data_IF_381190670571
#
_entry.id   IF_381190670571
#
_cell.length_a   1.000
_cell.length_b   1.000
_cell.length_c   1.000
_cell.angle_alpha   90.00
_cell.angle_beta   90.00
_cell.angle_gamma   90.00
#
_symmetry.space_group_name_H-M   'P 1'
#
loop_
_entity.id
_entity.type
_entity.pdbx_description
1 polymer ?
#
# COMPACT_ATOMS: atom_id res chain seq x y z
N UNK A 1 -19.20 54.64 -47.91
CA UNK A 1 -19.76 54.55 -46.85
C UNK A 1 -20.62 53.38 -47.12
N UNK A 2 -20.87 52.90 -47.71
CA UNK A 2 -22.10 51.42 -48.05
C UNK A 2 -21.40 50.38 -46.94
N UNK A 3 -20.18 50.09 -47.44
CA UNK A 3 -18.97 48.86 -46.65
C UNK A 3 -18.83 49.32 -44.98
N UNK A 4 -19.34 50.40 -44.69
CA UNK A 4 -18.87 50.15 -43.38
C UNK A 4 -19.93 49.75 -42.48
N UNK A 5 -21.26 50.42 -42.87
CA UNK A 5 -22.70 50.00 -42.25
C UNK A 5 -23.00 48.46 -42.24
N UNK A 6 -22.78 48.22 -43.41
CA UNK A 6 -23.02 46.21 -43.51
C UNK A 6 -22.19 46.04 -42.43
N UNK A 7 -21.06 45.90 -42.13
CA UNK A 7 -20.20 45.19 -41.38
C UNK A 7 -20.90 45.61 -40.05
N UNK A 8 -21.46 46.91 -39.57
CA UNK A 8 -22.04 46.85 -38.73
C UNK A 8 -23.25 46.26 -38.25
N UNK A 9 -24.27 46.46 -39.06
CA UNK A 9 -25.54 45.35 -39.23
C UNK A 9 -25.18 44.03 -38.89
N UNK A 10 -24.27 43.21 -39.62
CA UNK A 10 -23.61 42.18 -39.47
C UNK A 10 -22.91 41.86 -38.15
N UNK A 11 -22.05 42.94 -37.36
CA UNK A 11 -21.80 42.75 -36.18
C UNK A 11 -23.32 42.69 -35.21
N UNK A 12 -23.85 43.71 -35.39
CA UNK A 12 -25.56 43.90 -34.74
C UNK A 12 -26.26 42.14 -34.44
N UNK A 13 -26.10 41.92 -35.78
CA UNK A 13 -27.29 40.32 -36.53
C UNK A 13 -26.05 39.37 -35.23
N UNK A 14 -24.55 38.88 -35.25
CA UNK A 14 -24.13 38.65 -34.61
C UNK A 14 -24.01 38.46 -33.40
N UNK A 15 -23.96 39.88 -32.54
CA UNK A 15 -24.41 40.25 -30.99
C UNK A 15 -25.65 40.03 -30.61
N UNK A 16 -26.58 39.84 -30.81
CA UNK A 16 -28.37 39.31 -31.05
C UNK A 16 -28.10 38.12 -31.03
N UNK A 17 -27.46 37.23 -31.79
CA UNK A 17 -27.30 35.53 -31.96
C UNK A 17 -27.02 35.25 -30.34
N UNK A 18 -25.96 35.71 -30.29
CA UNK A 18 -24.94 35.59 -29.26
C UNK A 18 -25.62 35.87 -27.48
N UNK A 19 -26.54 36.92 -27.78
CA UNK A 19 -27.75 37.35 -26.58
C UNK A 19 -28.51 36.50 -26.59
N UNK A 20 -28.91 35.85 -27.19
CA UNK A 20 -30.14 34.71 -27.24
C UNK A 20 -29.73 34.03 -27.05
N UNK A 21 -28.07 32.91 -27.54
CA UNK A 21 -27.95 31.92 -26.88
C UNK A 21 -27.88 32.03 -25.58
N UNK A 22 -27.02 32.98 -25.00
CA UNK A 22 -26.78 33.44 -23.56
C UNK A 22 -27.85 33.40 -22.50
N UNK A 23 -29.03 33.69 -23.17
CA UNK A 23 -30.27 33.72 -22.41
C UNK A 23 -30.74 32.75 -22.26
N UNK A 24 -30.61 31.39 -23.51
CA UNK A 24 -31.43 30.67 -23.37
C UNK A 24 -30.32 29.63 -22.59
N UNK A 25 -28.79 30.05 -22.43
CA UNK A 25 -28.45 28.72 -21.52
C UNK A 25 -28.50 29.49 -20.26
N UNK A 26 -29.03 30.34 -19.81
CA UNK A 26 -29.31 31.07 -18.43
C UNK A 26 -30.53 30.37 -17.99
N UNK A 27 -31.87 30.72 -18.59
CA UNK A 27 -32.66 29.94 -18.71
C UNK A 27 -32.79 28.11 -18.00
N UNK A 28 -31.32 27.58 -18.80
CA UNK A 28 -31.56 26.32 -18.33
C UNK A 28 -30.28 26.32 -17.77
N UNK A 29 -29.44 26.87 -17.10
CA UNK A 29 -28.52 26.81 -16.63
C UNK A 29 -27.79 25.22 -16.24
N UNK A 30 -28.72 24.35 -15.19
CA UNK A 30 -28.29 23.45 -14.75
C UNK A 30 -27.68 22.49 -15.99
N UNK A 31 -28.77 22.40 -17.19
CA UNK A 31 -27.83 21.81 -18.25
C UNK A 31 -27.14 22.03 -18.98
N UNK A 32 -27.06 23.61 -18.91
CA UNK A 32 -25.63 24.19 -19.80
C UNK A 32 -24.39 24.00 -18.74
N UNK A 33 -24.67 23.52 -17.85
CA UNK A 33 -23.57 23.81 -16.52
C UNK A 33 -23.07 22.28 -16.92
N UNK A 34 -23.91 20.93 -16.76
CA UNK A 34 -23.44 19.58 -17.25
C UNK A 34 -22.84 19.49 -18.65
N UNK A 35 -23.57 19.90 -19.54
CA UNK A 35 -22.58 19.66 -21.00
C UNK A 35 -21.15 20.65 -20.81
N UNK A 36 -21.06 21.37 -20.67
CA UNK A 36 -19.82 22.08 -20.46
C UNK A 36 -18.75 21.24 -19.65
N UNK A 37 -19.44 20.73 -18.06
CA UNK A 37 -18.35 20.00 -17.44
C UNK A 37 -17.93 18.62 -18.44
N UNK A 38 -18.84 18.06 -18.95
CA UNK A 38 -18.89 16.65 -20.18
C UNK A 38 -17.71 16.98 -21.22
N UNK A 39 -18.17 18.36 -21.82
CA UNK A 39 -17.18 18.94 -22.80
C UNK A 39 -15.41 19.16 -22.23
N UNK A 40 -15.77 19.57 -21.13
CA UNK A 40 -14.02 19.32 -20.49
C UNK A 40 -13.38 18.33 -20.20
N UNK A 41 -14.78 17.42 -19.51
CA UNK A 41 -14.00 15.62 -19.08
C UNK A 41 -13.93 14.98 -20.40
N UNK A 42 -14.20 15.14 -21.64
CA UNK A 42 -14.18 14.34 -23.03
C UNK A 42 -12.84 15.41 -23.99
N UNK A 43 -12.74 16.54 -23.60
CA UNK A 43 -11.27 17.08 -24.07
C UNK A 43 -10.30 16.82 -23.42
N UNK A 44 -9.92 17.01 -21.89
CA UNK A 44 -8.95 16.63 -20.83
C UNK A 44 -9.09 15.47 -19.89
N UNK A 45 -10.09 14.61 -19.71
CA UNK A 45 -10.20 13.93 -18.54
C UNK A 45 -9.41 12.20 -19.28
N UNK A 46 -9.07 12.03 -20.11
CA UNK A 46 -8.23 11.45 -20.56
C UNK A 46 -6.97 11.14 -19.64
N UNK A 47 -6.30 10.05 -19.35
CA UNK A 47 -5.24 10.18 -18.33
C UNK A 47 -5.40 10.94 -17.18
N UNK A 48 -6.33 11.59 -16.66
CA UNK A 48 -6.96 12.51 -15.36
C UNK A 48 -7.97 12.32 -14.57
N UNK A 49 -8.07 10.35 -14.42
CA UNK A 49 -9.51 9.76 -13.97
C UNK A 49 -9.26 9.87 -12.45
N UNK A 50 -9.88 9.91 -12.40
CA UNK A 50 -10.19 10.48 -10.62
C UNK A 50 -9.77 9.30 -9.75
N UNK A 51 -8.69 9.39 -9.05
CA UNK A 51 -7.60 8.19 -8.40
C UNK A 51 -8.78 8.37 -6.93
N UNK A 52 -9.12 9.72 -6.43
CA UNK A 52 -9.42 9.59 -4.88
C UNK A 52 -10.89 8.99 -5.24
N UNK A 53 -11.29 8.27 -3.50
CA UNK A 53 -12.38 7.63 -3.39
C UNK A 53 -12.98 8.24 -2.04
N UNK A 54 -13.76 9.08 -2.19
CA UNK A 54 -14.72 9.44 -1.04
C UNK A 54 -15.65 8.56 -0.12
N UNK A 55 -15.10 8.15 1.35
CA UNK A 55 -15.82 7.15 1.80
C UNK A 55 -16.23 7.81 3.48
N UNK A 56 -17.64 7.56 3.43
CA UNK A 56 -18.33 7.84 4.57
C UNK A 56 -17.47 6.71 5.90
N UNK A 57 -17.24 7.46 6.98
CA UNK A 57 -17.35 6.40 7.85
C UNK A 57 -18.04 5.76 8.20
N UNK A 58 -18.11 4.25 7.65
CA UNK A 58 -18.46 3.50 8.20
C UNK A 58 -19.03 3.08 9.77
N UNK A 59 -20.04 2.96 10.40
CA UNK A 59 -19.94 2.54 11.53
C UNK A 59 -19.31 2.18 12.30
N UNK A 60 -18.33 3.04 13.55
CA UNK A 60 -16.90 2.53 13.80
C UNK A 60 -17.66 0.67 14.22
N UNK A 61 -16.44 -0.23 14.00
CA UNK A 61 -16.13 -1.08 14.51
C UNK A 61 -16.05 -1.56 15.58
N UNK A 62 -15.95 -1.81 16.79
CA UNK A 62 -15.90 -2.30 17.75
C UNK A 62 -14.01 -2.24 18.10
N UNK A 63 -13.46 -2.69 17.07
CA UNK A 63 -12.01 -2.59 16.61
C UNK A 63 -11.46 -1.79 16.43
N UNK A 64 -12.30 -0.49 15.84
CA UNK A 64 -11.38 0.92 15.59
C UNK A 64 -11.42 1.56 16.60
N UNK A 65 -11.92 1.53 17.96
CA UNK A 65 -12.68 2.09 19.16
C UNK A 65 -11.78 1.26 20.46
N UNK A 66 -11.33 0.21 20.30
CA UNK A 66 -10.84 -0.60 21.44
C UNK A 66 -8.99 0.33 21.71
N UNK A 67 -9.29 0.91 23.08
CA UNK A 67 -8.17 1.40 23.48
C UNK A 67 -6.61 0.45 23.28
N UNK A 68 -5.29 1.32 23.31
CA UNK A 68 -4.46 0.36 23.23
C UNK A 68 -3.97 0.45 24.32
N UNK A 69 -4.63 -1.17 24.98
CA UNK A 69 -3.92 -0.88 26.68
C UNK A 69 -3.17 -2.23 27.13
N UNK A 70 -2.96 -2.91 25.81
CA UNK A 70 -1.91 -3.75 26.02
C UNK A 70 -0.22 -3.30 25.29
N UNK A 71 0.59 -4.31 25.97
CA UNK A 71 1.65 -4.06 25.40
C UNK A 71 2.47 -5.11 25.22
N UNK A 72 2.72 -4.78 23.62
CA UNK A 72 3.21 -6.66 23.07
C UNK A 72 4.81 -6.31 23.08
N UNK A 73 5.11 -7.77 23.98
CA UNK A 73 6.47 -7.84 23.42
C UNK A 73 6.97 -9.07 22.48
N UNK A 74 8.19 -8.80 22.52
CA UNK A 74 8.75 -10.13 21.27
C UNK A 74 9.94 -10.76 22.08
N UNK A 75 9.74 -12.00 21.98
CA UNK A 75 11.01 -13.07 22.20
C UNK A 75 11.94 -13.36 20.93
N UNK A 76 12.53 -12.53 20.75
CA UNK A 76 12.80 -12.75 18.98
C UNK A 76 13.98 -14.27 18.62
N UNK A 77 14.73 -15.00 19.56
CA UNK A 77 15.11 -16.34 19.34
C UNK A 77 14.54 -17.60 19.75
N UNK A 78 13.98 -17.27 20.60
CA UNK A 78 12.91 -18.63 21.60
C UNK A 78 11.80 -18.59 20.69
N UNK A 79 10.97 -17.33 20.14
CA UNK A 79 10.19 -17.55 18.81
C UNK A 79 8.79 -17.19 19.59
N UNK A 80 8.80 -16.51 21.17
CA UNK A 80 7.42 -16.05 21.77
C UNK A 80 6.98 -14.60 21.69
N UNK A 81 5.76 -14.46 21.69
CA UNK A 81 5.36 -13.07 22.12
C UNK A 81 3.97 -13.14 22.46
N UNK A 82 3.77 -12.06 23.07
CA UNK A 82 2.72 -11.66 24.32
C UNK A 82 2.73 -10.34 25.17
N UNK A 83 1.56 -10.34 25.80
CA UNK A 83 1.91 -9.00 26.87
C UNK A 83 2.33 -9.75 28.11
N UNK A 84 2.49 -10.93 28.86
CA UNK A 84 3.24 -11.26 29.82
C UNK A 84 4.62 -11.23 29.94
N UNK A 85 5.36 -11.20 28.82
CA UNK A 85 6.98 -11.61 28.70
C UNK A 85 7.78 -10.25 29.16
N UNK A 86 7.32 -9.15 29.62
CA UNK A 86 7.39 -8.23 29.80
C UNK A 86 9.20 -7.32 30.14
N UNK A 87 10.02 -8.52 30.06
CA UNK A 87 11.52 -8.69 30.09
C UNK A 87 12.29 -8.45 29.02
N UNK A 88 11.03 -8.80 28.10
CA UNK A 88 11.62 -8.84 26.47
C UNK A 88 11.80 -7.84 25.50
N UNK A 89 12.12 -7.58 24.39
CA UNK A 89 11.87 -6.19 23.76
C UNK A 89 10.09 -6.10 23.32
N UNK A 90 10.00 -4.53 23.44
CA UNK A 90 8.49 -4.22 23.87
C UNK A 90 8.35 -3.53 22.23
N UNK A 91 7.43 -4.37 21.30
CA UNK A 91 7.09 -4.27 19.89
C UNK A 91 6.55 -3.11 19.84
N UNK A 92 5.27 -2.96 20.64
CA UNK A 92 4.11 -1.59 20.48
C UNK A 92 3.12 -1.95 21.52
N UNK A 93 2.46 -0.96 21.29
CA UNK A 93 1.25 -0.56 21.84
C UNK A 93 -0.26 -1.33 21.01
N UNK A 94 -0.92 -2.35 21.57
CA UNK A 94 -2.12 -2.97 20.46
C UNK A 94 -3.06 -2.95 21.49
N UNK A 95 -4.54 -3.40 21.73
CA UNK A 95 -5.37 -3.58 22.14
C UNK A 95 -5.52 -5.32 22.24
N UNK A 96 -6.16 -5.75 23.47
CA UNK A 96 -6.41 -7.44 23.66
C UNK A 96 -7.13 -8.04 22.49
N UNK A 97 -7.78 -7.21 21.63
CA UNK A 97 -8.98 -8.37 20.63
C UNK A 97 -8.18 -7.99 19.19
N UNK A 98 -6.27 -7.36 19.06
CA UNK A 98 -5.71 -7.07 18.01
C UNK A 98 -5.42 -8.88 17.53
N UNK A 99 -4.66 -9.15 16.34
CA UNK A 99 -4.30 -10.45 15.56
C UNK A 99 -2.82 -9.41 15.26
N UNK A 100 -2.11 -10.43 15.62
CA UNK A 100 -0.86 -10.17 15.28
C UNK A 100 -0.05 -11.06 14.33
N UNK A 101 0.66 -10.14 13.68
CA UNK A 101 1.44 -10.52 12.25
C UNK A 101 3.23 -11.38 12.74
N UNK A 102 3.64 -12.08 12.27
CA UNK A 102 5.29 -12.71 12.60
C UNK A 102 6.07 -13.41 11.73
N UNK A 103 6.72 -12.89 10.92
CA UNK A 103 7.51 -13.20 10.32
C UNK A 103 8.84 -14.11 10.48
N UNK A 104 9.31 -14.78 10.55
CA UNK A 104 10.20 -15.42 10.87
C UNK A 104 11.28 -15.74 10.10
N UNK A 105 12.82 -15.97 10.22
CA UNK A 105 13.98 -16.44 9.19
C UNK A 105 14.18 -16.84 8.57
N UNK A 106 13.32 -18.03 8.80
CA UNK A 106 12.97 -19.32 7.50
C UNK A 106 12.06 -19.02 6.46
N UNK A 107 11.16 -17.80 6.53
CA UNK A 107 10.44 -17.15 5.46
C UNK A 107 8.96 -17.73 5.64
N UNK A 108 9.13 -18.02 7.04
CA UNK A 108 7.16 -18.56 7.55
C UNK A 108 6.57 -17.23 7.66
N UNK A 109 5.22 -17.18 8.51
CA UNK A 109 4.91 -16.78 8.76
C UNK A 109 3.37 -16.86 9.52
N UNK A 110 3.12 -16.32 10.76
CA UNK A 110 1.90 -16.94 11.36
C UNK A 110 1.09 -15.80 11.51
N UNK A 111 -0.62 -15.85 11.94
CA UNK A 111 -1.14 -14.62 12.27
C UNK A 111 -1.73 -15.48 13.78
N UNK A 112 -1.63 -14.55 14.71
CA UNK A 112 -2.05 -15.40 16.01
C UNK A 112 -2.99 -14.10 16.71
N UNK A 113 -3.90 -14.70 17.53
CA UNK A 113 -4.69 -13.69 18.63
C UNK A 113 -3.63 -13.25 19.35
N UNK A 114 -3.75 -11.78 20.23
CA UNK A 114 -2.77 -11.12 21.15
C UNK A 114 -2.94 -12.24 22.35
N UNK A 115 -1.77 -13.09 22.84
CA UNK A 115 -2.23 -13.97 24.48
C UNK A 115 -1.20 -13.30 25.49
N UNK A 116 -1.05 -13.98 26.70
CA UNK A 116 -0.21 -13.52 27.69
C UNK A 116 0.99 -14.14 27.43
N UNK A 117 1.48 -15.40 26.60
CA UNK A 117 2.58 -15.77 25.97
C UNK A 117 1.97 -16.85 24.83
N UNK A 118 2.49 -16.84 23.63
CA UNK A 118 2.01 -17.80 22.22
C UNK A 118 3.23 -17.96 21.49
N UNK A 119 3.26 -18.95 21.34
CA UNK A 119 4.73 -19.72 20.01
C UNK A 119 4.08 -19.12 18.94
N UNK A 120 4.91 -18.95 18.35
CA UNK A 120 4.60 -18.08 16.67
C UNK A 120 6.33 -19.03 16.08
N UNK A 121 7.19 -18.98 15.90
CA UNK A 121 8.11 -19.83 15.54
C UNK A 121 9.45 -19.37 15.76
N UNK A 122 11.01 -19.80 16.37
CA UNK A 122 12.26 -19.19 16.07
C UNK A 122 12.29 -18.22 15.17
N UNK A 123 13.56 -17.19 15.87
CA UNK A 123 14.22 -16.34 14.78
C UNK A 123 13.49 -15.73 14.19
N UNK A 124 12.36 -14.12 15.59
CA UNK A 124 11.52 -13.73 14.98
C UNK A 124 12.02 -12.52 14.02
N UNK A 125 12.01 -12.15 12.51
CA UNK A 125 12.18 -10.99 11.83
C UNK A 125 11.82 -9.84 12.45
N UNK A 126 10.16 -10.29 11.85
CA UNK A 126 9.23 -8.80 12.09
C UNK A 126 7.82 -9.28 13.00
N UNK A 127 7.24 -8.66 13.55
CA UNK A 127 6.49 -8.93 14.51
C UNK A 127 5.15 -7.39 14.26
N UNK A 128 4.41 -7.41 13.79
CA UNK A 128 3.04 -6.04 14.12
C UNK A 128 1.91 -6.30 14.11
N UNK A 129 1.23 -5.32 14.54
CA UNK A 129 -0.34 -5.59 14.71
C UNK A 129 -1.17 -5.94 12.89
N UNK A 130 -2.05 -7.30 12.64
CA UNK A 130 -2.39 -7.73 11.50
C UNK A 130 -3.79 -6.79 11.85
N UNK A 131 -4.43 -6.03 10.01
CA UNK A 131 -5.98 -5.82 10.13
C UNK A 131 -6.22 -6.92 8.69
N UNK A 132 -7.26 -7.44 9.15
CA UNK A 132 -8.07 -8.07 8.31
C UNK A 132 -8.74 -6.96 6.52
N UNK A 133 -8.36 -7.56 5.43
CA UNK A 133 -9.02 -7.17 4.36
C UNK A 133 -8.07 -5.64 4.31
N UNK A 134 -6.80 -5.37 4.91
CA UNK A 134 -6.09 -4.30 4.54
C UNK A 134 -5.74 -4.77 3.09
N UNK A 135 -5.94 -3.37 2.48
CA UNK A 135 -5.29 -3.47 1.05
C UNK A 135 -4.00 -2.76 0.85
N UNK A 136 -3.80 -1.49 2.06
CA UNK A 136 -2.75 -0.95 1.81
C UNK A 136 -1.30 -1.23 2.87
N UNK A 137 -1.84 -2.21 3.87
CA UNK A 137 -0.52 -2.95 4.07
C UNK A 137 0.05 -3.92 3.00
N UNK A 138 1.54 -3.16 2.37
CA UNK A 138 2.23 -4.06 1.92
C UNK A 138 3.50 -4.74 2.21
N UNK A 139 3.82 -5.66 2.15
CA UNK A 139 5.10 -6.12 2.63
C UNK A 139 6.08 -6.44 1.32
N UNK A 140 7.17 -5.37 1.83
CA UNK A 140 8.43 -5.73 0.28
C UNK A 140 9.28 -6.80 0.96
N UNK A 141 9.76 -7.78 0.41
CA UNK A 141 10.32 -9.00 0.96
C UNK A 141 11.62 -9.32 0.17
N UNK A 142 12.78 -9.94 0.65
CA UNK A 142 13.47 -10.76 -0.07
C UNK A 142 13.44 -12.23 0.37
N UNK A 143 13.80 -12.94 0.05
CA UNK A 143 14.21 -14.44 0.30
C UNK A 143 15.10 -15.02 -0.56
N UNK A 144 16.25 -16.35 0.05
CA UNK A 144 16.48 -17.24 -0.86
C UNK A 144 15.73 -18.31 -0.58
N UNK A 145 14.88 -18.97 -1.80
CA UNK A 145 14.56 -20.29 -2.03
C UNK A 145 15.59 -21.72 -1.84
N UNK A 146 15.70 -22.30 -1.05
CA UNK A 146 16.51 -23.61 -0.82
C UNK A 146 16.28 -24.40 -1.99
N UNK A 147 15.27 -24.36 -3.01
CA UNK A 147 14.69 -25.27 -3.91
C UNK A 147 15.59 -25.35 -5.14
N UNK A 148 15.90 -23.66 -5.60
CA UNK A 148 16.28 -23.31 -6.56
C UNK A 148 17.87 -23.14 -6.47
N UNK A 149 18.18 -22.82 -5.31
CA UNK A 149 19.42 -21.73 -4.96
C UNK A 149 19.02 -20.36 -5.44
N UNK A 150 18.22 -19.42 -5.97
CA UNK A 150 18.31 -18.17 -6.39
C UNK A 150 17.29 -17.83 -5.51
N UNK A 151 17.56 -16.36 -5.51
CA UNK A 151 17.43 -15.39 -4.55
C UNK A 151 15.97 -14.48 -5.08
N UNK A 152 14.85 -14.37 -4.58
CA UNK A 152 13.63 -13.92 -4.99
C UNK A 152 13.30 -12.38 -4.66
N UNK A 153 12.48 -11.78 -5.13
CA UNK A 153 11.91 -10.64 -4.43
C UNK A 153 10.50 -10.76 -4.48
N UNK A 154 9.85 -9.84 -3.48
CA UNK A 154 8.55 -10.28 -3.93
C UNK A 154 7.63 -8.93 -2.95
N UNK A 155 6.91 -8.50 -3.45
CA UNK A 155 5.95 -7.48 -3.09
C UNK A 155 4.53 -7.90 -2.77
N UNK A 156 3.73 -8.20 -1.50
CA UNK A 156 2.87 -8.65 -1.35
C UNK A 156 1.97 -8.13 -0.15
N UNK A 157 0.57 -8.70 -0.18
CA UNK A 157 -0.45 -8.03 0.64
C UNK A 157 -0.95 -9.54 1.38
N UNK A 158 -1.19 -9.32 2.55
CA UNK A 158 -2.26 -10.62 3.24
C UNK A 158 -3.14 -9.91 4.29
N UNK A 159 -4.28 -9.69 3.07
CA UNK A 159 -5.59 -9.24 3.27
C UNK A 159 -6.33 -10.45 3.66
N UNK A 160 -6.25 -11.88 3.95
CA UNK A 160 -6.92 -13.24 4.18
C UNK A 160 -5.92 -13.72 4.99
N UNK A 161 -6.04 -14.71 6.14
CA UNK A 161 -5.47 -15.84 6.40
C UNK A 161 -6.04 -16.14 7.82
N UNK A 162 -6.01 -17.74 7.64
CA UNK A 162 -6.52 -18.45 9.07
C UNK A 162 -5.58 -17.81 9.92
N UNK A 163 -6.00 -17.91 11.24
CA UNK A 163 -5.33 -17.64 12.44
C UNK A 163 -4.61 -18.89 12.94
N UNK A 164 -3.37 -19.06 13.38
CA UNK A 164 -2.63 -19.87 13.68
C UNK A 164 -2.31 -20.97 12.31
N UNK A 165 -2.22 -20.87 11.36
CA UNK A 165 -2.15 -21.69 10.40
C UNK A 165 -0.89 -20.83 9.79
N UNK A 166 0.25 -21.66 9.90
CA UNK A 166 1.59 -21.44 9.14
C UNK A 166 1.11 -21.27 7.72
N UNK A 167 1.72 -19.77 6.99
CA UNK A 167 1.97 -19.50 5.74
C UNK A 167 3.56 -19.70 5.05
N UNK A 168 4.15 -19.50 4.29
CA UNK A 168 5.54 -19.75 3.70
C UNK A 168 5.73 -18.33 2.81
N UNK A 169 6.77 -17.52 2.54
CA UNK A 169 6.61 -16.13 2.13
C UNK A 169 6.88 -17.18 0.22
N UNK A 170 8.02 -17.72 0.51
CA UNK A 170 8.65 -18.47 -1.00
C UNK A 170 7.37 -19.61 -1.13
N UNK A 171 7.29 -20.78 -2.14
CA UNK A 171 6.66 -21.72 -2.74
C UNK A 171 7.53 -22.91 -1.84
N UNK A 172 9.07 -23.18 -1.63
CA UNK A 172 9.25 -23.86 -1.03
C UNK A 172 9.29 -24.09 0.77
N UNK A 173 8.27 -25.29 1.23
CA UNK A 173 8.42 -25.22 2.48
C UNK A 173 9.38 -25.55 3.90
N UNK A 174 10.83 -25.98 3.27
CA UNK A 174 11.48 -26.12 4.21
C UNK A 174 13.08 -25.54 3.35
N UNK A 175 14.46 -24.93 4.48
CA UNK A 175 14.94 -24.68 4.21
C UNK A 175 14.87 -23.38 3.30
N UNK A 176 14.11 -22.29 2.75
CA UNK A 176 14.61 -21.09 2.47
C UNK A 176 14.56 -20.26 3.51
N UNK A 177 15.10 -18.98 3.29
CA UNK A 177 15.51 -18.23 4.13
C UNK A 177 14.77 -16.66 3.65
N UNK A 178 14.26 -15.82 4.65
CA UNK A 178 14.28 -14.46 4.73
C UNK A 178 15.18 -13.68 4.80
N UNK A 179 15.83 -12.83 3.80
CA UNK A 179 16.70 -11.83 3.61
C UNK A 179 16.64 -10.75 4.31
N UNK A 180 15.23 -10.50 3.40
CA UNK A 180 14.40 -9.17 3.72
C UNK A 180 13.03 -8.92 4.11
N UNK A 181 12.60 -8.36 5.15
CA UNK A 181 11.40 -8.12 4.93
C UNK A 181 11.42 -6.29 5.51
N UNK A 182 10.11 -5.68 4.70
CA UNK A 182 9.22 -4.45 5.13
C UNK A 182 8.21 -4.40 5.49
N UNK A 183 7.73 -3.70 6.26
CA UNK A 183 6.07 -3.28 6.46
C UNK A 183 5.80 -1.68 5.71
N UNK A 184 4.89 -1.60 4.42
CA UNK A 184 5.01 -0.55 3.76
C UNK A 184 3.34 0.38 4.45
N UNK A 185 2.82 0.82 5.08
CA UNK A 185 1.48 1.06 5.37
C UNK A 185 1.00 1.55 4.55
N UNK A 186 1.24 2.41 3.43
CA UNK A 186 0.19 2.75 2.07
C UNK A 186 1.21 2.50 0.56
N UNK A 187 2.01 1.06 0.70
CA UNK A 187 2.13 0.45 -0.18
C UNK A 187 3.58 1.05 -1.04
N UNK A 188 4.14 1.94 0.23
CA UNK A 188 5.21 2.57 -0.37
C UNK A 188 6.49 1.42 -1.16
N UNK A 189 7.00 2.22 -2.02
CA UNK A 189 8.59 1.35 -2.68
C UNK A 189 9.67 2.04 -2.29
N UNK A 190 10.68 0.84 -2.23
CA UNK A 190 11.58 1.27 -1.61
C UNK A 190 12.87 1.21 -2.37
N UNK A 191 14.34 1.32 -2.48
CA UNK A 191 15.26 0.74 -3.14
C UNK A 191 16.55 -0.07 -2.17
N UNK A 192 16.55 -0.91 -2.49
CA UNK A 192 17.47 -1.55 -1.62
C UNK A 192 18.72 -1.89 -1.82
N UNK A 193 19.83 -2.09 -1.47
CA UNK A 193 21.11 -2.37 -1.50
C UNK A 193 21.29 -3.84 -1.36
N UNK A 194 21.46 -4.87 -2.86
CA UNK A 194 21.38 -6.06 -2.49
C UNK A 194 23.08 -6.45 -2.50
N UNK A 195 23.58 -7.03 -1.42
CA UNK A 195 25.17 -7.73 -1.63
C UNK A 195 25.13 -9.21 -1.67
N UNK A 196 25.60 -9.97 -2.84
CA UNK A 196 26.01 -11.20 -3.26
C UNK A 196 26.93 -11.73 -2.60
N UNK A 197 26.75 -13.03 -2.27
CA UNK A 197 28.08 -13.64 -1.31
C UNK A 197 29.28 -14.16 -2.04
N UNK A 198 30.50 -13.42 -1.16
CA UNK A 198 31.82 -13.82 -1.80
C UNK A 198 31.97 -14.67 -2.50
N UNK A 199 31.77 -15.52 -2.27
CA UNK A 199 32.16 -16.73 -3.37
C UNK A 199 31.60 -17.16 -4.74
N UNK A 200 30.36 -16.15 -4.49
CA UNK A 200 29.68 -16.30 -6.24
C UNK A 200 30.57 -15.56 -7.80
N UNK A 201 30.58 -16.41 -8.42
CA UNK A 201 31.43 -15.78 -9.61
C UNK A 201 30.23 -14.76 -10.03
N UNK A 202 30.01 -13.41 -9.64
CA UNK A 202 29.38 -12.63 -10.27
C UNK A 202 29.84 -11.54 -10.28
N UNK A 203 29.97 -11.04 -11.59
CA UNK A 203 30.93 -10.33 -11.87
C UNK A 203 30.10 -8.67 -11.29
N UNK A 204 29.57 -8.05 -11.02
CA UNK A 204 28.71 -7.12 -9.65
C UNK A 204 27.88 -7.84 -8.73
N UNK A 205 29.18 -7.45 -7.15
CA UNK A 205 29.03 -8.35 -5.97
C UNK A 205 27.69 -7.21 -5.01
N UNK A 206 27.59 -6.25 -5.42
CA UNK A 206 26.96 -5.15 -5.14
C UNK A 206 26.10 -4.40 -5.78
N UNK A 207 24.81 -4.36 -5.92
CA UNK A 207 23.70 -4.00 -7.01
C UNK A 207 22.72 -3.12 -5.64
N UNK A 208 21.86 -2.19 -6.61
CA UNK A 208 20.66 -1.33 -5.89
C UNK A 208 19.50 -2.02 -6.79
N UNK A 209 18.50 -2.57 -5.69
CA UNK A 209 17.49 -2.97 -6.32
C UNK A 209 16.07 -2.17 -5.92
N UNK A 210 14.93 -1.72 -7.08
CA UNK A 210 13.88 -0.70 -6.55
C UNK A 210 12.66 -1.70 -6.98
N UNK A 211 12.33 -1.81 -5.67
CA UNK A 211 10.64 -2.41 -5.29
C UNK A 211 9.08 -2.18 -6.42
N UNK A 212 9.72 -0.70 -7.06
CA UNK A 212 8.51 -0.13 -7.68
C UNK A 212 8.38 -0.74 -9.05
N UNK A 213 9.47 -1.53 -9.42
CA UNK A 213 9.64 -1.97 -10.43
C UNK A 213 8.65 -3.48 -10.85
N UNK A 214 8.07 -3.63 -9.53
CA UNK A 214 7.16 -5.03 -9.79
C UNK A 214 6.03 -4.74 -8.69
N UNK A 215 5.45 -5.63 -9.57
CA UNK A 215 3.67 -5.79 -9.15
C UNK A 215 3.27 -6.10 -7.69
N UNK A 216 2.33 -5.65 -7.02
CA UNK A 216 2.01 -6.33 -5.71
C UNK A 216 1.27 -7.28 -5.90
N UNK A 217 1.34 -8.41 -5.05
CA UNK A 217 0.73 -9.42 -5.54
C UNK A 217 0.03 -10.16 -4.38
N UNK A 218 -0.42 -11.10 -4.11
CA UNK A 218 -1.52 -12.10 -3.15
C UNK A 218 -0.24 -12.72 -2.42
N UNK A 219 -0.52 -13.14 -1.15
CA UNK A 219 0.23 -13.72 -0.35
C UNK A 219 0.89 -15.34 -0.87
N UNK A 220 -0.14 -16.16 -1.44
CA UNK A 220 0.68 -17.11 -2.65
C UNK A 220 1.19 -16.96 -3.58
N UNK A 221 1.50 -15.96 -4.15
CA UNK A 221 2.08 -15.52 -5.04
C UNK A 221 3.65 -15.88 -5.66
N UNK A 222 4.32 -16.44 -6.05
CA UNK A 222 6.10 -16.59 -6.15
C UNK A 222 6.27 -15.17 -6.55
N UNK A 223 7.96 -14.61 -5.76
CA UNK A 223 8.55 -13.98 -6.30
C UNK A 223 8.91 -13.57 -7.37
N UNK A 224 9.40 -12.28 -8.06
CA UNK A 224 10.26 -12.36 -9.11
C UNK A 224 11.73 -12.67 -8.72
N UNK A 225 12.54 -13.32 -9.63
CA UNK A 225 14.15 -13.57 -9.85
C UNK A 225 14.90 -12.35 -9.24
N UNK A 226 15.22 -11.74 -7.88
CA UNK A 226 16.42 -10.75 -7.96
C UNK A 226 17.89 -11.23 -8.23
N UNK A 227 18.18 -12.77 -8.57
CA UNK A 227 19.42 -12.96 -8.40
C UNK A 227 19.56 -14.46 -8.48
N UNK A 228 20.44 -15.06 -9.69
CA UNK A 228 20.82 -16.61 -9.78
C UNK A 228 21.71 -16.89 -8.88
N UNK A 229 22.62 -15.78 -8.29
CA UNK A 229 23.45 -16.17 -7.16
C UNK A 229 23.01 -15.78 -5.87
N UNK A 230 23.76 -16.56 -5.00
CA UNK A 230 23.04 -16.52 -3.33
C UNK A 230 23.45 -15.34 -2.78
N UNK A 231 22.10 -14.63 -2.49
CA UNK A 231 22.18 -13.29 -2.02
C UNK A 231 22.71 -13.52 -0.35
N UNK A 232 23.76 -12.55 0.19
CA UNK A 232 24.03 -12.69 1.28
C UNK A 232 23.38 -11.42 2.05
N UNK A 233 23.11 -10.65 2.13
CA UNK A 233 22.47 -9.34 2.74
C UNK A 233 21.75 -8.59 1.59
N UNK A 234 20.26 -8.27 2.59
CA UNK A 234 19.55 -7.28 1.38
C UNK A 234 19.71 -5.54 2.47
N UNK A 235 19.89 -4.29 2.35
CA UNK A 235 19.82 -3.63 3.20
C UNK A 235 18.84 -2.31 2.29
N UNK A 236 18.35 -1.42 3.14
CA UNK A 236 16.85 -0.08 2.81
C UNK A 236 17.92 0.52 2.45
N UNK A 237 17.84 1.50 1.12
CA UNK A 237 18.20 2.18 0.81
C UNK A 237 17.44 3.91 1.01
N UNK A 238 16.85 4.10 0.27
CA UNK A 238 15.82 4.79 0.71
C UNK A 238 14.40 4.24 0.54
N UNK A 239 12.93 4.78 1.12
CA UNK A 239 11.55 4.54 0.47
C UNK A 239 11.29 5.54 -0.15
N UNK A 240 10.25 5.35 -0.99
CA UNK A 240 10.17 5.78 -2.40
C UNK A 240 8.62 5.87 -2.08
N UNK A 241 8.05 6.74 -3.16
CA UNK A 241 6.26 7.12 -2.87
C UNK A 241 5.23 5.59 -2.71
N UNK A 242 4.28 5.92 -2.31
CA UNK A 242 2.87 4.67 -2.36
C UNK A 242 2.94 5.02 -4.07
N UNK A 243 3.02 3.40 -4.10
CA UNK A 243 2.17 2.88 -5.56
C UNK A 243 0.63 2.31 -5.97
N UNK A 244 0.56 2.39 -4.54
CA UNK A 244 -1.00 1.93 -4.33
C UNK A 244 -1.89 3.27 -5.44
N UNK A 245 -2.50 2.90 -6.03
CA UNK A 245 -3.35 3.99 -7.17
C UNK A 245 -4.83 4.21 -5.32
N UNK A 246 -4.99 5.65 -5.63
CA UNK A 246 -5.77 6.38 -5.06
C UNK A 246 -5.42 6.68 -3.32
N UNK A 247 -5.90 7.83 -2.99
CA UNK A 247 -6.21 8.01 -1.40
C UNK A 247 -7.49 8.45 -1.42
N UNK A 248 -7.43 7.61 0.03
CA UNK A 248 -8.51 7.65 0.33
C UNK A 248 -9.02 8.30 1.74
N UNK A 249 -10.05 9.20 1.30
CA UNK A 249 -10.37 10.46 1.95
C UNK A 249 -11.62 10.03 2.90
N UNK A 250 -11.54 10.08 4.57
CA UNK A 250 -12.80 10.00 4.90
C UNK A 250 -13.14 11.10 5.08
N UNK A 251 -14.46 11.45 5.28
CA UNK A 251 -15.03 12.22 5.32
C UNK A 251 -16.65 11.95 6.52
N UNK A 252 -16.04 12.89 7.21
CA UNK A 252 -16.96 13.06 8.70
C UNK A 252 -18.00 14.55 8.67
N UNK A 253 -19.34 14.05 8.70
CA UNK A 253 -20.38 14.92 8.66
C UNK A 253 -20.53 15.72 10.09
N UNK A 254 -19.58 15.29 11.19
CA UNK A 254 -19.75 15.50 12.51
C UNK A 254 -18.84 16.90 12.48
N UNK A 255 -17.66 16.98 11.80
CA UNK A 255 -16.64 17.90 12.12
C UNK A 255 -17.36 19.54 11.03
N UNK A 256 -18.37 20.20 11.55
CA UNK A 256 -18.16 21.52 11.16
C UNK A 256 -16.96 22.06 10.76
N UNK A 257 -16.42 22.12 9.78
CA UNK A 257 -15.38 23.34 9.52
C UNK A 257 -15.47 24.43 9.66
N UNK A 258 -15.15 24.77 11.02
CA UNK A 258 -15.45 26.71 11.37
C UNK A 258 -14.23 27.46 10.51
N UNK A 259 -14.65 27.92 9.30
CA UNK A 259 -14.39 28.94 8.58
C UNK A 259 -14.18 30.17 9.25
N UNK A 260 -12.82 30.28 9.53
CA UNK A 260 -12.11 31.55 10.12
C UNK A 260 -11.74 32.43 8.82
#
# INVERSE_FOLDING_TARGET
>A
MLFRSDRLNDTIVKLNEELDKTLKNLKNIVEYTIDYYYNILNKYGKGRERKTEIIKFDTIKVKSVAANNVKLYVNRKEGFIGYGIRKEELVCNCSDIDDIITFCADGSYKIVKIQDKVFVGKNIVLTQIWKKSDKRMVFNAAYLDSKTGFSYVKRFQVTSATKEKIYNIGKSEKGSKLLYIAPRPNGESEVVTVHIHASQKARKKVFDYDFSEIEIKGKAAKGNILSKYRVRAVKEKSVGLSTLSGIKIYYDNSIRSEEH
#
